data_IF_834755735430
#
_entry.id   IF_834755735430
#
_cell.length_a   1.000
_cell.length_b   1.000
_cell.length_c   1.000
_cell.angle_alpha   90.00
_cell.angle_beta   90.00
_cell.angle_gamma   90.00
#
_symmetry.space_group_name_H-M   'P 1'
#
loop_
_entity.id
_entity.type
_entity.pdbx_description
1 polymer ?
#
# COMPACT_ATOMS: atom_id res chain seq x y z
N UNK A 1 12.45 -11.48 -14.95
CA UNK A 1 12.00 -10.31 -15.88
C UNK A 1 13.09 -10.91 -16.55
N UNK A 2 13.18 -11.41 -17.89
CA UNK A 2 14.47 -11.03 -19.00
C UNK A 2 14.18 -10.39 -20.05
N UNK A 3 13.00 -9.72 -20.07
CA UNK A 3 13.01 -8.54 -21.37
C UNK A 3 11.59 -7.95 -20.74
N UNK A 4 12.67 -6.24 -20.70
CA UNK A 4 11.76 -5.17 -19.36
C UNK A 4 11.75 -3.92 -20.66
N UNK A 5 10.37 -3.26 -20.92
CA UNK A 5 10.19 -2.13 -21.48
C UNK A 5 9.60 -1.01 -20.42
N UNK A 6 10.19 -0.29 -20.74
CA UNK A 6 9.04 0.85 -20.12
C UNK A 6 7.56 1.06 -20.95
N UNK A 7 6.34 1.57 -20.27
CA UNK A 7 5.37 1.91 -20.83
C UNK A 7 4.27 2.83 -19.86
N UNK A 8 3.87 3.19 -21.03
CA UNK A 8 3.01 4.38 -20.54
C UNK A 8 1.47 3.79 -19.96
N UNK A 9 1.21 3.69 -18.65
CA UNK A 9 -0.02 3.26 -18.17
C UNK A 9 -1.22 3.54 -18.83
N UNK A 10 -1.87 4.47 -19.50
CA UNK A 10 -2.60 4.64 -20.30
C UNK A 10 -3.20 3.82 -21.63
N UNK A 11 -2.24 2.66 -22.23
CA UNK A 11 -2.40 2.22 -22.74
C UNK A 11 -2.83 1.16 -22.45
N UNK A 12 -2.80 0.18 -21.73
CA UNK A 12 -3.36 -0.80 -20.84
C UNK A 12 -4.59 -0.37 -20.74
N UNK A 13 -4.82 0.84 -20.28
CA UNK A 13 -6.53 0.77 -20.36
C UNK A 13 -7.29 0.97 -22.07
N UNK A 14 -6.48 2.08 -22.84
CA UNK A 14 -6.77 1.48 -23.91
C UNK A 14 -7.08 0.61 -24.77
N UNK A 15 -6.09 -0.40 -25.04
CA UNK A 15 -5.84 -1.50 -25.65
C UNK A 15 -6.67 -3.14 -24.97
N UNK A 16 -6.34 -2.97 -23.61
CA UNK A 16 -6.93 -3.81 -22.90
C UNK A 16 -7.99 -3.56 -21.89
N UNK A 17 -9.22 -3.12 -22.26
CA UNK A 17 -10.06 -2.80 -21.48
C UNK A 17 -11.33 -3.42 -21.01
N UNK A 18 -10.98 -4.92 -21.20
CA UNK A 18 -11.54 -6.04 -20.42
C UNK A 18 -10.87 -6.35 -19.21
N UNK A 19 -9.76 -5.58 -19.09
CA UNK A 19 -8.58 -6.46 -17.58
C UNK A 19 -8.42 -4.93 -16.99
N UNK A 20 -8.54 -3.86 -17.40
CA UNK A 20 -8.35 -2.67 -16.65
C UNK A 20 -9.11 -1.59 -17.44
N UNK A 21 -9.00 -0.77 -15.91
CA UNK A 21 -9.82 0.09 -15.60
C UNK A 21 -9.40 1.48 -14.85
N UNK A 22 -9.72 2.74 -14.97
CA UNK A 22 -9.02 3.94 -14.42
C UNK A 22 -9.89 3.97 -13.15
N UNK A 23 -9.25 4.12 -11.93
CA UNK A 23 -9.54 3.86 -10.51
C UNK A 23 -10.27 5.75 -10.52
N UNK A 24 -11.62 5.41 -9.67
CA UNK A 24 -12.28 7.14 -9.31
C UNK A 24 -11.34 7.64 -8.73
N UNK A 25 -10.53 8.94 -8.41
CA UNK A 25 -9.50 9.86 -7.87
C UNK A 25 -10.56 9.90 -6.24
N UNK A 26 -11.78 10.06 -6.69
CA UNK A 26 -12.30 10.85 -5.44
C UNK A 26 -12.38 9.33 -3.96
N UNK A 27 -12.47 8.27 -4.46
CA UNK A 27 -12.74 7.01 -3.89
C UNK A 27 -11.35 6.27 -3.50
N UNK A 28 -11.29 5.64 -2.54
CA UNK A 28 -10.07 4.58 -2.12
C UNK A 28 -10.19 3.34 -2.88
N UNK A 29 -9.31 2.35 -3.44
CA UNK A 29 -9.53 1.31 -4.03
C UNK A 29 -9.68 0.23 -2.27
N UNK A 30 -10.47 -1.08 -3.04
CA UNK A 30 -10.57 -2.10 -1.65
C UNK A 30 -8.94 -2.51 -1.10
N UNK A 31 -7.95 -2.73 -2.01
CA UNK A 31 -6.29 -2.85 -1.85
C UNK A 31 -5.91 -2.10 -0.90
N UNK A 32 -5.80 -0.57 -1.58
CA UNK A 32 -5.37 0.82 -0.55
C UNK A 32 -5.84 0.92 0.75
N UNK A 33 -7.46 0.48 1.15
CA UNK A 33 -7.97 0.55 2.10
C UNK A 33 -7.50 -0.99 3.12
N UNK A 34 -6.79 -1.59 2.79
CA UNK A 34 -6.42 -2.79 3.52
C UNK A 34 -4.59 -2.40 3.88
N UNK A 35 -4.25 -1.80 3.34
CA UNK A 35 -2.74 -1.31 3.48
C UNK A 35 -2.27 -0.90 5.07
N UNK A 36 -1.47 -1.48 5.12
CA UNK A 36 -1.60 -0.99 7.00
C UNK A 36 0.08 -0.07 6.55
N UNK A 37 0.35 0.96 7.34
CA UNK A 37 1.88 1.61 7.48
C UNK A 37 2.49 0.91 8.57
N UNK A 38 3.86 -0.04 8.35
CA UNK A 38 4.19 0.17 9.64
C UNK A 38 5.25 0.78 10.02
N UNK A 39 6.08 1.42 10.87
CA UNK A 39 7.08 2.11 11.09
C UNK A 39 8.38 1.68 10.72
N UNK A 40 9.13 2.33 10.63
CA UNK A 40 10.64 1.69 10.48
C UNK A 40 11.27 1.40 11.53
N UNK A 41 12.10 0.07 11.41
CA UNK A 41 13.03 -1.01 12.29
C UNK A 41 13.89 0.21 13.33
N UNK A 42 13.89 0.49 14.19
CA UNK A 42 14.49 0.83 15.44
C UNK A 42 14.92 -0.02 16.00
N UNK A 43 16.46 -0.66 16.55
CA UNK A 43 17.34 -1.47 16.94
C UNK A 43 16.78 -1.03 18.68
N UNK A 44 17.05 -0.10 19.29
CA UNK A 44 16.72 0.33 20.59
C UNK A 44 15.16 -0.04 20.75
N UNK A 45 14.87 -0.12 20.33
CA UNK A 45 12.95 -0.11 20.86
C UNK A 45 12.96 -1.28 20.99
N UNK A 46 11.57 -1.84 21.91
CA UNK A 46 11.03 -3.04 21.99
C UNK A 46 9.84 -2.76 20.27
N UNK A 47 10.23 -3.67 19.96
CA UNK A 47 8.50 -4.17 18.92
C UNK A 47 7.25 -3.59 19.72
N UNK A 48 6.91 -2.88 18.36
CA UNK A 48 5.33 -2.38 19.22
C UNK A 48 5.45 -1.29 19.92
N UNK A 49 6.15 -0.73 20.59
CA UNK A 49 6.20 0.03 22.08
C UNK A 49 5.49 1.09 21.57
N UNK A 50 5.55 1.69 20.34
CA UNK A 50 4.92 3.17 19.84
C UNK A 50 3.10 2.64 20.07
N UNK A 51 2.39 1.61 20.63
CA UNK A 51 1.23 1.16 20.22
C UNK A 51 0.87 1.73 21.23
N UNK A 52 0.05 2.85 21.72
CA UNK A 52 -0.58 3.77 22.37
C UNK A 52 -1.44 2.40 23.66
N UNK A 53 -1.74 1.81 22.61
CA UNK A 53 -2.71 0.52 23.12
C UNK A 53 -1.87 -0.57 24.03
N UNK A 54 -0.37 -0.52 24.40
CA UNK A 54 0.79 -1.49 25.33
C UNK A 54 0.65 -0.50 26.34
N UNK A 55 0.89 1.16 25.84
CA UNK A 55 1.12 2.32 27.12
C UNK A 55 0.06 1.73 28.23
N UNK A 56 -1.30 1.61 28.10
CA UNK A 56 -2.39 1.33 29.13
C UNK A 56 -2.57 0.33 29.62
N UNK A 57 -1.72 -0.83 29.21
CA UNK A 57 -1.71 -1.95 29.96
C UNK A 57 -0.21 -2.31 31.16
N UNK A 58 0.74 -0.99 31.18
CA UNK A 58 1.51 -1.33 32.13
C UNK A 58 0.99 -0.64 33.23
N UNK A 59 -0.30 -0.20 33.77
CA UNK A 59 -0.87 -0.24 35.37
C UNK A 59 -1.27 -1.08 35.92
#
# INVERSE_FOLDING_TARGET
MREVTTIDPRWLVEFAPAFFKVSDPTKLSKQKKQQRLEPLYNRYEEPNAWRISRAFRRR
#
